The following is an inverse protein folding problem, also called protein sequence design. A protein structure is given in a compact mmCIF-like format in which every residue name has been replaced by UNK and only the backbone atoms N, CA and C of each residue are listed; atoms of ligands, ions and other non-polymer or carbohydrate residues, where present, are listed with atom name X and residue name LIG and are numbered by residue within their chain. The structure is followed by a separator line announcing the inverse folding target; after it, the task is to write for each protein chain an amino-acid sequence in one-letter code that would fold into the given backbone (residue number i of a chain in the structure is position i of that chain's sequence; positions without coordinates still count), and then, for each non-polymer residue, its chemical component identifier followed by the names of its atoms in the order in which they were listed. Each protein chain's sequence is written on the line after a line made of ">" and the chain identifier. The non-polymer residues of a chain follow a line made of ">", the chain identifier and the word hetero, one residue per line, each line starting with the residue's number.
data_IF_036465022945
#
_entry.id   IF_036465022945
#
_cell.length_a   1.000
_cell.length_b   1.000
_cell.length_c   1.000
_cell.angle_alpha   90.00
_cell.angle_beta   90.00
_cell.angle_gamma   90.00
#
_symmetry.space_group_name_H-M   'P 1'
#
loop_
_entity.id
_entity.type
_entity.pdbx_description
1 polymer ?
#
# COMPACT_ATOMS: atom_id res chain seq x y z
N UNK A 1 -17.12 -16.97 -20.98
CA UNK A 1 -15.87 -17.13 -21.74
C UNK A 1 -15.64 -15.48 -22.34
N UNK A 2 -15.92 -14.18 -21.84
CA UNK A 2 -16.14 -13.03 -21.89
C UNK A 2 -14.99 -12.50 -21.11
N UNK A 3 -15.24 -12.63 -20.53
CA UNK A 3 -13.67 -12.04 -19.26
C UNK A 3 -12.54 -12.56 -19.93
N UNK A 4 -12.17 -14.01 -20.15
CA UNK A 4 -10.54 -13.91 -20.68
C UNK A 4 -10.56 -13.08 -22.21
N UNK A 5 -11.21 -12.80 -22.90
CA UNK A 5 -11.13 -12.05 -23.75
C UNK A 5 -10.44 -10.85 -23.84
N UNK A 6 -10.46 -10.38 -22.51
CA UNK A 6 -9.94 -8.71 -22.37
C UNK A 6 -8.56 -8.72 -21.74
N UNK A 7 -8.02 -10.54 -21.22
CA UNK A 7 -6.83 -10.65 -21.07
C UNK A 7 -5.84 -11.10 -22.18
N UNK A 8 -6.33 -11.15 -23.71
CA UNK A 8 -5.69 -11.63 -24.59
C UNK A 8 -5.42 -10.20 -25.19
N UNK A 9 -3.58 -9.91 -24.52
CA UNK A 9 -3.04 -8.87 -25.20
C UNK A 9 -2.22 -9.15 -26.47
N UNK A 10 -1.86 -10.08 -26.42
CA UNK A 10 -1.00 -11.09 -27.17
C UNK A 10 -1.74 -12.20 -28.03
N UNK A 11 -1.97 -12.11 -28.99
CA UNK A 11 -2.38 -13.07 -29.94
C UNK A 11 -1.71 -13.93 -30.86
N UNK A 12 0.04 -14.05 -30.50
CA UNK A 12 0.48 -14.94 -31.00
C UNK A 12 0.89 -15.91 -30.14
N UNK A 13 0.33 -15.71 -28.70
CA UNK A 13 0.36 -16.61 -27.62
C UNK A 13 -0.84 -16.70 -26.33
N UNK A 14 -1.92 -16.77 -26.88
CA UNK A 14 -3.27 -16.34 -26.00
C UNK A 14 -3.42 -16.87 -24.81
N UNK A 15 -2.82 -18.25 -24.36
CA UNK A 15 -3.49 -18.73 -23.34
C UNK A 15 -2.01 -18.75 -22.40
N UNK A 16 -0.77 -18.05 -23.08
CA UNK A 16 0.12 -17.75 -21.50
C UNK A 16 -0.09 -16.27 -21.47
N UNK A 17 -0.91 -15.25 -22.52
CA UNK A 17 -1.33 -13.95 -21.67
C UNK A 17 -2.13 -13.76 -21.11
N UNK A 18 -3.14 -15.01 -21.06
CA UNK A 18 -4.43 -15.22 -19.96
C UNK A 18 -3.61 -15.59 -18.74
N UNK A 19 -2.79 -16.68 -18.92
CA UNK A 19 -2.43 -16.94 -17.33
C UNK A 19 -1.85 -15.90 -16.67
N UNK A 20 -0.96 -15.43 -17.74
CA UNK A 20 -0.15 -13.97 -17.08
C UNK A 20 -0.96 -12.80 -16.36
N UNK A 21 -1.87 -12.15 -17.45
CA UNK A 21 -2.60 -11.62 -16.79
C UNK A 21 -3.51 -11.58 -15.39
N UNK A 22 -4.41 -12.83 -15.94
CA UNK A 22 -5.06 -13.25 -14.35
C UNK A 22 -4.35 -13.54 -13.60
N UNK A 23 -2.67 -13.89 -13.25
CA UNK A 23 -2.13 -13.83 -12.31
C UNK A 23 -1.76 -12.93 -11.51
N UNK A 24 -1.59 -12.04 -12.40
CA UNK A 24 -1.45 -10.42 -12.04
C UNK A 24 -2.83 -9.87 -11.04
N UNK A 25 -3.58 -9.99 -11.77
CA UNK A 25 -4.77 -9.59 -11.21
C UNK A 25 -5.28 -10.13 -9.83
N UNK A 26 -4.88 -11.83 -9.75
CA UNK A 26 -4.59 -12.17 -8.74
C UNK A 26 -3.72 -11.81 -7.22
N UNK A 27 -2.42 -11.60 -7.92
CA UNK A 27 -1.48 -10.91 -6.87
C UNK A 27 -2.41 -9.78 -6.58
N UNK A 28 -2.05 -8.88 -7.04
CA UNK A 28 -3.12 -7.36 -6.61
C UNK A 28 -4.24 -7.70 -5.79
N UNK A 29 -5.34 -8.27 -6.40
CA UNK A 29 -6.41 -8.15 -5.52
C UNK A 29 -5.65 -9.31 -4.20
N UNK A 30 -4.66 -9.89 -3.93
CA UNK A 30 -4.23 -10.32 -2.71
C UNK A 30 -3.09 -8.89 -1.72
N UNK A 31 -2.36 -8.52 -2.48
CA UNK A 31 -2.01 -7.29 -1.88
C UNK A 31 -2.56 -6.42 -1.52
N UNK A 32 -4.18 -5.73 -2.31
CA UNK A 32 -4.98 -4.68 -1.61
C UNK A 32 -5.01 -5.80 -0.60
N UNK A 33 -5.70 -6.52 -0.54
CA UNK A 33 -6.24 -7.32 0.77
C UNK A 33 -5.39 -7.20 1.76
N UNK A 34 -4.25 -7.52 1.81
CA UNK A 34 -3.45 -7.80 2.82
C UNK A 34 -2.76 -6.77 3.08
N UNK A 35 -2.63 -5.49 2.79
CA UNK A 35 -2.72 -4.05 3.06
C UNK A 35 -3.41 -3.42 3.64
N UNK A 36 -4.54 -3.87 3.58
CA UNK A 36 -5.97 -3.42 4.23
C UNK A 36 -5.59 -4.04 5.49
N UNK A 37 -5.87 -5.08 5.25
CA UNK A 37 -5.92 -5.58 6.94
C UNK A 37 -4.84 -5.20 7.49
N UNK A 38 -3.16 -5.37 7.13
CA UNK A 38 -2.49 -4.88 7.68
C UNK A 38 -2.33 -2.85 8.86
N UNK A 39 -3.19 -2.35 7.32
CA UNK A 39 -3.20 -1.05 7.90
C UNK A 39 -4.40 -0.78 8.87
N UNK A 40 -5.49 -1.90 8.89
CA UNK A 40 -6.38 -1.79 9.83
C UNK A 40 -5.75 -2.21 11.44
N UNK A 41 -4.78 -3.25 11.18
CA UNK A 41 -4.21 -4.15 12.59
C UNK A 41 -3.40 -2.73 12.95
N UNK A 42 -2.25 -2.06 12.37
CA UNK A 42 -1.39 -0.73 12.71
C UNK A 42 -2.75 0.45 13.01
N UNK A 43 -3.57 0.96 12.74
CA UNK A 43 -4.62 1.46 13.08
C UNK A 43 -4.71 1.82 14.51
N UNK A 44 -4.39 0.64 15.38
CA UNK A 44 -4.76 0.26 16.61
C UNK A 44 -3.72 0.42 17.67
N UNK A 45 -2.58 0.39 17.21
CA UNK A 45 -1.61 1.27 17.67
C UNK A 45 -1.74 2.94 17.44
N UNK A 46 -1.89 3.32 18.26
CA UNK A 46 -1.68 5.05 18.16
C UNK A 46 0.10 5.57 17.60
N UNK A 47 -0.24 5.50 16.55
CA UNK A 47 1.40 6.21 15.88
C UNK A 47 0.68 7.18 15.32
N UNK A 48 1.91 8.55 15.80
CA UNK A 48 1.90 9.41 15.97
C UNK A 48 0.59 10.09 16.15
N UNK A 49 -0.16 10.22 17.17
CA UNK A 49 -0.93 11.09 17.74
C UNK A 49 0.08 12.22 18.27
N UNK A 50 -0.46 13.15 17.63
CA UNK A 50 -0.24 14.68 17.49
C UNK A 50 0.08 15.27 19.20
N UNK A 51 0.96 15.24 20.08
CA UNK A 51 0.60 15.79 21.02
C UNK A 51 0.84 17.26 21.13
N UNK A 52 -0.25 18.16 21.18
CA UNK A 52 -0.43 19.35 21.64
C UNK A 52 0.35 19.98 22.59
N UNK A 53 1.54 20.06 22.68
CA UNK A 53 2.14 20.58 24.42
C UNK A 53 1.84 22.05 24.22
N UNK A 54 0.93 22.60 25.01
CA UNK A 54 0.56 24.49 25.18
C UNK A 54 1.96 24.68 25.25
N UNK A 55 3.05 24.00 26.11
CA UNK A 55 4.36 24.32 26.73
C UNK A 55 5.33 24.56 25.90
N UNK A 56 5.66 25.37 25.17
CA UNK A 56 7.10 25.99 24.72
C UNK A 56 8.08 25.93 24.98
N UNK A 57 8.53 24.54 25.04
CA UNK A 57 10.08 24.82 25.63
C UNK A 57 11.21 25.71 25.05
N UNK A 58 11.39 27.05 26.00
CA UNK A 58 12.56 27.79 25.45
C UNK A 58 13.92 27.40 25.62
N UNK A 59 14.35 26.64 24.16
CA UNK A 59 15.67 26.47 24.66
C UNK A 59 16.54 27.34 25.40
N UNK A 60 17.48 26.52 26.05
CA UNK A 60 18.66 27.18 26.50
C UNK A 60 19.61 27.97 25.68
N UNK A 61 19.99 29.39 25.36
CA UNK A 61 20.74 29.82 24.43
C UNK A 61 22.51 29.30 24.59
N UNK A 62 22.78 28.35 23.27
CA UNK A 62 23.89 28.09 23.06
C UNK A 62 24.74 29.46 23.83
N UNK A 63 25.67 29.42 24.39
CA UNK A 63 26.52 29.86 25.29
C UNK A 63 27.77 30.16 24.27
N UNK A 64 28.35 31.38 23.06
CA UNK A 64 29.02 31.08 22.20
C UNK A 64 30.46 31.79 23.36
N UNK A 65 31.47 31.51 23.78
CA UNK A 65 32.39 32.53 24.02
C UNK A 65 33.56 32.20 22.93
#
# INVERSE_FOLDING_TARGET
>A
MKIFKGYIRNRARPEGCIAECYLADECMNFCNEFIRQTTEIKKNEARNEEFSSDVVLEGRPISGK
#
